data_IF_974602635145
#
_entry.id   IF_974602635145
#
_cell.length_a   1.000
_cell.length_b   1.000
_cell.length_c   1.000
_cell.angle_alpha   90.00
_cell.angle_beta   90.00
_cell.angle_gamma   90.00
#
_symmetry.space_group_name_H-M   'P 1'
#
loop_
_entity.id
_entity.type
_entity.pdbx_description
1 polymer ?
#
# COMPACT_ATOMS: atom_id res chain seq x y z
N UNK A 1 -126.43 -20.42 -208.82
CA UNK A 1 -125.30 -20.81 -209.22
C UNK A 1 -124.27 -21.04 -208.28
N UNK A 2 -123.54 -22.17 -207.97
CA UNK A 2 -122.97 -23.64 -208.92
C UNK A 2 -121.98 -23.63 -207.96
N UNK A 3 -121.70 -24.63 -207.53
CA UNK A 3 -122.01 -26.28 -207.95
C UNK A 3 -121.20 -27.21 -207.16
N UNK A 4 -121.88 -27.74 -206.22
CA UNK A 4 -121.53 -29.65 -207.32
C UNK A 4 -119.93 -29.87 -207.04
N UNK A 5 -119.87 -31.28 -206.93
CA UNK A 5 -120.17 -32.66 -207.26
C UNK A 5 -119.77 -33.80 -206.76
N UNK A 6 -119.88 -34.93 -206.15
CA UNK A 6 -121.41 -35.57 -206.64
C UNK A 6 -121.09 -36.89 -206.35
N UNK A 7 -121.97 -37.68 -205.44
CA UNK A 7 -122.48 -39.25 -205.46
C UNK A 7 -121.84 -40.41 -204.92
N UNK A 8 -122.87 -41.35 -204.35
CA UNK A 8 -122.60 -42.80 -204.47
C UNK A 8 -122.13 -43.12 -203.66
N UNK A 9 -122.80 -45.02 -203.03
CA UNK A 9 -122.74 -45.72 -202.81
C UNK A 9 -121.78 -46.74 -201.72
N UNK A 10 -122.13 -47.28 -200.26
CA UNK A 10 -121.22 -48.42 -199.73
C UNK A 10 -120.12 -48.26 -199.60
N UNK A 11 -119.85 -49.23 -198.48
CA UNK A 11 -119.89 -49.05 -196.98
C UNK A 11 -118.57 -49.52 -195.77
N UNK A 12 -119.09 -48.63 -194.92
CA UNK A 12 -118.24 -49.33 -193.67
C UNK A 12 -117.01 -48.33 -193.62
N UNK A 13 -116.73 -47.32 -192.55
CA UNK A 13 -115.57 -46.74 -192.55
C UNK A 13 -115.72 -45.94 -191.26
N UNK A 14 -116.97 -45.68 -190.68
CA UNK A 14 -117.30 -44.37 -189.39
C UNK A 14 -117.51 -44.44 -188.15
N UNK A 15 -116.91 -45.34 -187.10
CA UNK A 15 -116.80 -45.43 -185.94
C UNK A 15 -115.57 -44.91 -185.42
N UNK A 16 -114.09 -44.67 -186.13
CA UNK A 16 -112.73 -44.42 -185.22
C UNK A 16 -112.45 -42.86 -184.82
N UNK A 17 -113.56 -41.87 -185.64
CA UNK A 17 -112.33 -40.76 -185.61
C UNK A 17 -113.21 -40.04 -184.78
N UNK A 18 -114.12 -40.50 -184.39
CA UNK A 18 -115.06 -39.37 -182.69
C UNK A 18 -114.41 -39.37 -181.41
N UNK A 19 -113.76 -40.88 -181.09
CA UNK A 19 -113.26 -40.97 -179.44
C UNK A 19 -111.98 -39.75 -179.91
N UNK A 20 -111.28 -39.73 -180.71
CA UNK A 20 -109.80 -39.07 -180.62
C UNK A 20 -110.13 -37.75 -180.38
N UNK A 21 -110.77 -36.92 -180.70
CA UNK A 21 -111.75 -35.55 -180.20
C UNK A 21 -112.17 -35.04 -179.15
N UNK A 22 -112.73 -36.30 -178.63
CA UNK A 22 -113.61 -36.22 -176.92
C UNK A 22 -112.24 -36.52 -175.74
N UNK A 23 -111.33 -37.16 -176.36
CA UNK A 23 -110.12 -37.28 -175.37
C UNK A 23 -109.50 -36.18 -175.15
N UNK A 24 -109.47 -35.12 -176.04
CA UNK A 24 -108.74 -33.97 -175.96
C UNK A 24 -109.00 -32.84 -175.42
N UNK A 25 -110.95 -33.01 -175.39
CA UNK A 25 -111.29 -31.87 -174.17
C UNK A 25 -111.66 -32.18 -173.08
N UNK A 26 -111.53 -33.55 -172.61
CA UNK A 26 -111.54 -33.60 -171.21
C UNK A 26 -110.52 -33.24 -170.63
N UNK A 27 -109.41 -33.39 -171.37
CA UNK A 27 -107.89 -32.94 -170.30
C UNK A 27 -107.89 -31.58 -170.07
N UNK A 28 -108.79 -30.43 -171.07
CA UNK A 28 -108.33 -29.09 -170.74
C UNK A 28 -109.49 -28.73 -169.92
N UNK A 29 -110.82 -29.53 -170.10
CA UNK A 29 -111.72 -29.22 -168.34
C UNK A 29 -111.17 -29.23 -166.72
N UNK A 30 -110.45 -30.45 -167.02
CA UNK A 30 -109.94 -30.75 -165.59
C UNK A 30 -108.92 -30.22 -165.00
N UNK A 31 -108.36 -29.54 -165.92
CA UNK A 31 -106.76 -28.67 -165.36
C UNK A 31 -107.27 -27.04 -165.01
N UNK A 32 -108.35 -26.78 -165.11
CA UNK A 32 -108.96 -25.56 -164.73
C UNK A 32 -109.71 -25.34 -163.29
N UNK A 33 -110.31 -26.80 -163.07
CA UNK A 33 -110.88 -26.86 -161.67
C UNK A 33 -109.81 -27.10 -160.93
N UNK A 34 -109.04 -27.52 -161.09
CA UNK A 34 -108.03 -28.21 -160.00
C UNK A 34 -106.85 -26.96 -159.63
N UNK A 35 -107.49 -26.06 -159.91
CA UNK A 35 -106.32 -24.25 -159.83
C UNK A 35 -106.99 -23.76 -158.26
N UNK A 36 -108.20 -24.26 -158.28
CA UNK A 36 -109.44 -23.50 -157.16
C UNK A 36 -109.17 -24.37 -155.14
N UNK A 37 -108.60 -25.51 -155.12
CA UNK A 37 -108.62 -26.19 -153.99
C UNK A 37 -107.52 -25.89 -153.68
N UNK A 38 -106.37 -25.99 -154.50
CA UNK A 38 -105.04 -25.33 -153.67
C UNK A 38 -104.65 -23.71 -152.90
N UNK A 39 -105.79 -23.03 -152.99
CA UNK A 39 -105.91 -21.85 -152.08
C UNK A 39 -106.46 -22.03 -150.55
N UNK A 40 -107.07 -23.15 -150.37
CA UNK A 40 -107.59 -23.17 -149.27
C UNK A 40 -106.46 -23.85 -148.75
N UNK A 41 -106.14 -25.04 -149.03
CA UNK A 41 -105.39 -25.78 -148.00
C UNK A 41 -104.13 -24.96 -147.78
N UNK A 42 -103.77 -24.00 -149.21
CA UNK A 42 -102.27 -23.30 -148.56
C UNK A 42 -102.60 -22.18 -147.28
N UNK A 43 -104.24 -21.72 -146.93
CA UNK A 43 -104.73 -20.97 -146.01
C UNK A 43 -104.89 -20.95 -144.66
N UNK A 44 -105.34 -22.29 -144.28
CA UNK A 44 -104.93 -23.40 -143.53
C UNK A 44 -103.53 -23.68 -142.79
N UNK A 45 -102.71 -24.12 -143.88
CA UNK A 45 -101.33 -24.45 -143.97
C UNK A 45 -100.44 -23.18 -143.51
N UNK A 46 -100.74 -21.85 -144.12
CA UNK A 46 -100.60 -20.50 -143.34
C UNK A 46 -101.39 -20.26 -141.61
N UNK A 47 -102.03 -20.74 -141.80
CA UNK A 47 -102.46 -20.48 -140.26
C UNK A 47 -101.95 -21.90 -139.17
N UNK A 48 -101.82 -22.57 -139.99
CA UNK A 48 -100.76 -23.65 -138.62
C UNK A 48 -99.71 -23.42 -139.17
N UNK A 49 -99.02 -22.98 -139.91
CA UNK A 49 -97.63 -22.58 -139.67
C UNK A 49 -97.26 -21.41 -138.86
N UNK A 50 -98.32 -20.19 -138.96
CA UNK A 50 -98.30 -19.28 -138.39
C UNK A 50 -98.60 -19.73 -136.86
N UNK A 51 -99.45 -20.39 -136.07
CA UNK A 51 -99.45 -21.04 -135.00
C UNK A 51 -98.57 -21.60 -134.53
N UNK A 52 -97.81 -22.55 -135.21
CA UNK A 52 -97.00 -23.33 -135.23
C UNK A 52 -95.63 -22.54 -134.76
N UNK A 53 -95.67 -21.69 -135.42
CA UNK A 53 -94.18 -20.75 -135.58
C UNK A 53 -94.56 -19.34 -134.06
N UNK A 54 -95.47 -19.58 -133.72
CA UNK A 54 -95.95 -18.70 -132.70
C UNK A 54 -95.94 -19.38 -131.53
N UNK A 55 -95.73 -20.85 -131.25
CA UNK A 55 -95.56 -21.93 -130.45
C UNK A 55 -94.28 -22.11 -130.49
N UNK A 56 -93.64 -22.00 -131.58
CA UNK A 56 -92.20 -22.21 -131.76
C UNK A 56 -91.60 -20.83 -130.62
N UNK A 57 -92.40 -19.74 -130.72
CA UNK A 57 -91.27 -18.28 -130.55
C UNK A 57 -92.06 -18.38 -129.12
N UNK A 58 -92.76 -18.91 -128.66
CA UNK A 58 -93.63 -19.48 -127.12
C UNK A 58 -92.97 -19.91 -126.60
N UNK A 59 -92.32 -21.05 -127.14
CA UNK A 59 -91.25 -21.83 -126.65
C UNK A 59 -90.00 -21.64 -126.54
N UNK A 60 -89.34 -21.34 -127.35
CA UNK A 60 -88.48 -20.16 -127.05
C UNK A 60 -87.95 -19.11 -125.93
N UNK A 61 -89.09 -18.57 -126.10
CA UNK A 61 -88.99 -17.21 -124.91
C UNK A 61 -89.51 -18.42 -123.50
N UNK A 62 -90.41 -19.64 -124.02
CA UNK A 62 -90.57 -20.16 -122.56
C UNK A 62 -88.91 -20.92 -122.00
N UNK A 63 -87.75 -21.44 -123.34
CA UNK A 63 -86.74 -21.53 -122.81
C UNK A 63 -85.91 -20.47 -122.38
N UNK A 64 -85.95 -19.46 -123.35
CA UNK A 64 -85.35 -18.29 -121.94
C UNK A 64 -85.32 -17.59 -121.15
N UNK A 65 -86.60 -18.33 -120.18
CA UNK A 65 -87.19 -17.34 -119.18
C UNK A 65 -86.74 -18.86 -118.22
N UNK A 66 -86.64 -20.11 -118.81
CA UNK A 66 -86.19 -21.32 -118.08
C UNK A 66 -84.79 -20.81 -117.75
N UNK A 67 -83.95 -20.86 -118.80
CA UNK A 67 -82.64 -20.29 -119.00
C UNK A 67 -81.89 -19.22 -117.79
N UNK A 68 -83.27 -17.73 -118.18
CA UNK A 68 -82.82 -16.75 -116.90
C UNK A 68 -83.02 -16.82 -115.59
N UNK A 69 -83.96 -18.29 -115.39
CA UNK A 69 -84.26 -18.74 -114.42
C UNK A 69 -83.20 -19.50 -113.19
N UNK A 70 -82.92 -20.55 -114.24
CA UNK A 70 -81.32 -21.25 -113.81
C UNK A 70 -80.12 -20.52 -113.44
N UNK A 71 -80.11 -19.43 -114.14
CA UNK A 71 -79.29 -18.23 -114.07
C UNK A 71 -78.90 -17.19 -112.85
N UNK A 72 -80.46 -17.40 -112.40
CA UNK A 72 -81.07 -16.51 -111.11
C UNK A 72 -80.81 -17.30 -110.08
N UNK A 73 -80.77 -18.64 -110.32
CA UNK A 73 -80.92 -19.38 -109.42
C UNK A 73 -79.52 -20.15 -108.89
N UNK A 74 -78.29 -20.00 -109.83
CA UNK A 74 -76.46 -19.83 -109.71
C UNK A 74 -76.25 -18.88 -108.84
N UNK A 75 -76.79 -17.28 -109.25
CA UNK A 75 -76.40 -16.31 -108.41
C UNK A 75 -77.21 -16.23 -107.03
N UNK A 76 -78.34 -16.82 -107.11
CA UNK A 76 -78.59 -17.19 -105.21
C UNK A 76 -78.00 -17.98 -104.83
N UNK A 77 -77.26 -19.02 -105.28
CA UNK A 77 -76.88 -19.93 -104.55
C UNK A 77 -75.33 -19.39 -104.81
N UNK A 78 -74.72 -18.51 -105.74
CA UNK A 78 -73.44 -18.00 -105.06
C UNK A 78 -73.49 -16.47 -104.10
N UNK A 79 -74.93 -15.78 -104.16
CA UNK A 79 -75.29 -15.14 -102.87
C UNK A 79 -74.88 -15.03 -101.61
N UNK A 80 -76.11 -16.70 -101.71
CA UNK A 80 -76.03 -17.25 -100.42
C UNK A 80 -74.50 -17.95 -99.97
N UNK A 81 -74.04 -18.40 -100.68
CA UNK A 81 -72.68 -18.60 -99.94
C UNK A 81 -71.58 -17.46 -99.71
N UNK A 82 -71.95 -16.61 -100.67
CA UNK A 82 -71.31 -15.28 -99.65
C UNK A 82 -71.26 -14.69 -98.58
N UNK A 83 -72.89 -14.71 -98.50
CA UNK A 83 -73.33 -14.47 -97.15
C UNK A 83 -72.88 -15.40 -95.75
N UNK A 84 -73.00 -16.40 -96.27
CA UNK A 84 -72.26 -17.46 -95.32
C UNK A 84 -71.10 -17.37 -95.08
N UNK A 85 -70.08 -16.99 -96.19
CA UNK A 85 -69.02 -16.79 -95.62
C UNK A 85 -68.52 -15.34 -94.95
N UNK A 86 -69.23 -14.68 -95.08
CA UNK A 86 -69.10 -12.77 -94.38
C UNK A 86 -70.16 -13.13 -93.00
N UNK A 87 -70.85 -13.96 -92.65
CA UNK A 87 -70.92 -14.43 -91.72
C UNK A 87 -70.11 -15.11 -90.88
N UNK A 88 -69.18 -16.27 -91.30
CA UNK A 88 -68.08 -16.56 -90.83
C UNK A 88 -67.16 -15.47 -90.37
N UNK A 89 -66.61 -15.08 -91.31
CA UNK A 89 -65.63 -13.45 -90.71
C UNK A 89 -66.34 -12.79 -90.40
N UNK A 90 -67.48 -12.01 -89.82
CA UNK A 90 -67.77 -11.70 -88.92
C UNK A 90 -68.16 -12.30 -87.41
N UNK A 91 -68.42 -13.70 -87.16
CA UNK A 91 -68.14 -14.80 -85.99
C UNK A 91 -66.63 -14.81 -85.67
N UNK A 92 -65.81 -14.63 -86.40
CA UNK A 92 -64.22 -14.96 -86.51
C UNK A 92 -63.56 -13.54 -86.04
N UNK A 93 -64.82 -12.28 -86.80
CA UNK A 93 -64.17 -10.94 -86.03
C UNK A 93 -64.26 -10.55 -84.38
N UNK A 94 -66.00 -10.96 -84.34
CA UNK A 94 -66.37 -10.55 -83.14
C UNK A 94 -65.80 -11.84 -81.80
N UNK A 95 -64.86 -13.07 -82.48
CA UNK A 95 -64.05 -13.74 -81.32
C UNK A 95 -62.76 -13.35 -81.34
N UNK A 96 -62.35 -12.85 -82.42
CA UNK A 96 -61.03 -11.93 -81.76
C UNK A 96 -61.08 -10.51 -81.20
N UNK A 97 -62.55 -9.78 -81.36
CA UNK A 97 -62.53 -8.62 -80.51
C UNK A 97 -62.82 -9.22 -79.11
N UNK A 98 -63.57 -10.48 -78.73
CA UNK A 98 -63.37 -10.61 -77.47
C UNK A 98 -62.04 -11.23 -76.69
N UNK A 99 -61.69 -12.14 -77.84
CA UNK A 99 -60.04 -12.13 -77.20
C UNK A 99 -58.94 -11.31 -77.04
N UNK A 100 -59.27 -9.93 -77.84
CA UNK A 100 -58.35 -8.93 -77.71
C UNK A 100 -58.84 -8.10 -76.42
N UNK A 101 -60.11 -7.69 -76.00
CA UNK A 101 -60.77 -6.82 -74.86
C UNK A 101 -60.49 -7.80 -73.84
N UNK A 102 -60.05 -9.42 -73.28
CA UNK A 102 -59.93 -9.65 -72.60
C UNK A 102 -58.08 -9.71 -72.29
N UNK A 103 -57.45 -9.39 -73.67
CA UNK A 103 -56.01 -9.46 -73.64
C UNK A 103 -55.62 -7.87 -73.03
N UNK A 104 -56.35 -7.12 -73.28
CA UNK A 104 -56.32 -5.40 -73.25
C UNK A 104 -57.08 -5.72 -71.43
N UNK A 105 -58.24 -6.21 -70.84
CA UNK A 105 -58.19 -5.75 -69.69
C UNK A 105 -57.03 -6.33 -68.83
N UNK A 106 -56.66 -7.39 -68.72
CA UNK A 106 -55.49 -8.52 -68.37
C UNK A 106 -54.05 -7.19 -68.61
N UNK A 107 -53.87 -6.91 -69.35
CA UNK A 107 -52.51 -6.14 -69.34
C UNK A 107 -52.84 -4.42 -68.82
N UNK A 108 -53.94 -4.11 -68.41
CA UNK A 108 -54.56 -3.16 -67.33
C UNK A 108 -54.57 -3.57 -66.22
N UNK A 109 -54.37 -4.79 -65.47
CA UNK A 109 -54.35 -4.96 -64.21
C UNK A 109 -53.25 -5.69 -64.22
N UNK A 110 -52.42 -5.89 -65.11
CA UNK A 110 -51.11 -6.35 -65.07
C UNK A 110 -50.52 -4.84 -64.36
N UNK A 111 -50.75 -3.72 -65.50
CA UNK A 111 -50.33 -2.14 -65.18
C UNK A 111 -50.83 -1.92 -63.74
N UNK A 112 -52.05 -1.82 -63.52
CA UNK A 112 -52.09 -1.07 -62.33
C UNK A 112 -51.50 -1.83 -61.35
N UNK A 113 -51.25 -3.79 -61.37
CA UNK A 113 -50.53 -3.74 -60.24
C UNK A 113 -48.46 -3.71 -59.78
N UNK A 114 -48.62 -3.24 -61.08
CA UNK A 114 -46.92 -3.08 -61.44
C UNK A 114 -47.02 -1.45 -61.03
N UNK A 115 -47.94 -0.89 -61.29
CA UNK A 115 -47.75 0.67 -60.77
C UNK A 115 -47.33 0.71 -58.73
N UNK A 116 -48.56 -0.54 -58.66
CA UNK A 116 -48.48 -0.71 -56.79
C UNK A 116 -47.36 -1.22 -56.63
N UNK A 117 -46.56 -2.09 -57.22
CA UNK A 117 -45.52 -2.34 -56.52
C UNK A 117 -44.32 -1.26 -56.63
N UNK A 118 -44.22 -0.59 -57.77
CA UNK A 118 -43.21 0.66 -57.76
C UNK A 118 -43.86 1.48 -56.63
N UNK A 119 -44.69 1.88 -56.32
CA UNK A 119 -45.22 2.86 -54.71
C UNK A 119 -44.30 2.31 -53.80
N UNK A 120 -44.87 0.79 -53.61
CA UNK A 120 -44.61 0.03 -52.79
C UNK A 120 -42.99 0.01 -52.25
N UNK A 121 -42.18 0.24 -53.27
CA UNK A 121 -40.89 -0.21 -53.82
C UNK A 121 -40.12 1.27 -53.12
N UNK A 122 -41.00 2.34 -53.55
CA UNK A 122 -40.88 3.25 -53.66
C UNK A 122 -40.38 3.76 -51.92
N UNK A 123 -41.83 3.35 -51.61
CA UNK A 123 -41.68 3.65 -50.13
C UNK A 123 -40.81 3.15 -49.68
N UNK A 124 -40.30 1.97 -49.58
CA UNK A 124 -39.24 0.92 -48.94
C UNK A 124 -37.78 1.68 -49.42
N UNK A 125 -37.50 2.62 -50.12
CA UNK A 125 -36.56 3.10 -50.78
C UNK A 125 -36.18 4.03 -49.65
N UNK A 126 -37.76 5.14 -49.66
CA UNK A 126 -37.11 6.33 -48.30
C UNK A 126 -37.01 5.69 -47.33
N UNK A 127 -38.09 4.65 -46.56
CA UNK A 127 -37.84 4.63 -45.22
C UNK A 127 -35.86 3.48 -45.45
N UNK A 128 -35.87 3.07 -46.16
CA UNK A 128 -34.07 2.84 -45.81
C UNK A 128 -33.20 3.79 -45.61
N UNK A 129 -33.52 4.86 -47.01
CA UNK A 129 -32.69 5.70 -46.58
C UNK A 129 -32.47 6.55 -45.35
N UNK A 130 -33.76 6.52 -44.70
CA UNK A 130 -34.15 7.24 -43.43
C UNK A 130 -33.34 6.53 -42.37
N UNK A 131 -33.38 4.78 -42.47
CA UNK A 131 -32.36 3.89 -41.42
C UNK A 131 -31.18 4.29 -41.75
N UNK A 132 -30.91 4.54 -42.70
CA UNK A 132 -29.51 4.31 -42.81
C UNK A 132 -28.97 5.62 -42.83
N UNK A 133 -29.44 7.18 -42.60
CA UNK A 133 -29.20 8.36 -41.97
C UNK A 133 -29.02 7.99 -40.56
N UNK A 134 -30.03 7.91 -40.48
CA UNK A 134 -30.50 7.32 -38.28
C UNK A 134 -28.90 6.34 -38.02
N UNK A 135 -28.66 5.18 -38.67
CA UNK A 135 -27.66 4.21 -38.43
C UNK A 135 -26.37 5.49 -38.42
N UNK A 136 -25.95 5.90 -39.78
CA UNK A 136 -24.80 6.93 -40.01
C UNK A 136 -24.51 7.70 -38.75
N UNK A 137 -25.89 8.74 -38.35
CA UNK A 137 -25.46 9.39 -37.20
C UNK A 137 -25.65 8.70 -35.80
N UNK A 138 -26.03 7.81 -35.51
CA UNK A 138 -25.73 6.54 -34.22
C UNK A 138 -24.39 6.41 -34.70
N UNK A 139 -23.54 6.00 -35.43
CA UNK A 139 -22.23 5.83 -35.53
C UNK A 139 -21.31 6.80 -35.49
N UNK A 140 -21.96 8.28 -36.45
CA UNK A 140 -20.71 9.42 -35.51
C UNK A 140 -20.53 9.71 -33.62
N UNK A 141 -21.99 9.81 -33.47
CA UNK A 141 -22.58 9.42 -31.87
C UNK A 141 -21.11 9.07 -30.84
N UNK A 142 -21.16 7.58 -31.22
CA UNK A 142 -20.95 6.55 -30.68
C UNK A 142 -19.34 6.96 -30.79
N UNK A 143 -18.59 7.33 -31.78
CA UNK A 143 -17.47 7.45 -32.27
C UNK A 143 -16.85 8.72 -31.70
N UNK A 144 -17.85 9.33 -31.12
CA UNK A 144 -17.89 10.86 -30.54
C UNK A 144 -17.75 10.49 -29.01
N UNK A 145 -18.26 9.48 -28.75
CA UNK A 145 -18.09 9.09 -27.10
C UNK A 145 -17.06 8.12 -26.58
N UNK A 146 -16.82 7.18 -27.80
CA UNK A 146 -15.39 6.83 -27.62
C UNK A 146 -14.17 7.73 -27.54
N UNK A 147 -14.42 8.83 -28.41
CA UNK A 147 -13.32 9.85 -28.37
C UNK A 147 -12.95 10.27 -26.92
N UNK A 148 -14.19 10.71 -26.61
CA UNK A 148 -14.41 11.31 -25.11
C UNK A 148 -13.89 10.52 -24.24
N UNK A 149 -14.44 9.07 -24.10
CA UNK A 149 -13.92 8.13 -23.11
C UNK A 149 -12.49 8.14 -23.11
N UNK A 150 -11.90 8.16 -24.33
CA UNK A 150 -10.14 7.55 -24.44
C UNK A 150 -9.58 9.40 -23.63
N UNK A 151 -9.99 10.27 -23.92
CA UNK A 151 -9.71 11.44 -23.29
C UNK A 151 -9.81 11.32 -22.02
N UNK A 152 -10.91 11.15 -21.40
CA UNK A 152 -11.00 11.14 -19.79
C UNK A 152 -10.12 9.73 -19.13
N UNK A 153 -10.08 8.67 -19.90
CA UNK A 153 -9.04 7.58 -19.45
C UNK A 153 -7.39 8.25 -19.18
N UNK A 154 -7.28 9.08 -20.28
CA UNK A 154 -6.16 9.54 -20.19
C UNK A 154 -5.91 10.46 -19.30
N UNK A 155 -6.70 11.43 -18.83
CA UNK A 155 -6.87 12.30 -18.18
C UNK A 155 -6.75 11.37 -16.72
N UNK A 156 -7.62 10.52 -16.07
CA UNK A 156 -7.64 9.85 -14.85
C UNK A 156 -6.12 9.28 -14.61
N UNK A 157 -5.36 8.66 -16.18
CA UNK A 157 -4.16 7.92 -15.85
C UNK A 157 -2.96 9.03 -15.62
N UNK A 158 -3.21 10.45 -16.30
CA UNK A 158 -1.81 11.26 -15.96
C UNK A 158 -2.47 11.96 -14.18
N UNK A 159 -3.53 11.66 -14.02
CA UNK A 159 -3.88 12.25 -12.67
C UNK A 159 -3.74 10.77 -11.77
N UNK A 160 -3.89 9.73 -12.05
CA UNK A 160 -2.90 8.74 -11.13
C UNK A 160 -1.70 8.41 -10.80
N UNK A 161 -1.03 8.75 -11.83
CA UNK A 161 0.46 8.90 -12.49
C UNK A 161 0.99 9.82 -11.23
N UNK A 162 0.46 11.35 -11.17
CA UNK A 162 0.81 12.41 -10.43
C UNK A 162 0.46 12.04 -9.15
N UNK A 163 -0.55 11.45 -8.54
CA UNK A 163 -0.98 10.91 -7.53
C UNK A 163 0.32 9.94 -6.88
N UNK A 164 0.57 9.25 -7.69
CA UNK A 164 1.87 7.90 -7.31
C UNK A 164 2.79 9.28 -6.87
N UNK A 165 3.21 10.02 -7.75
CA UNK A 165 4.34 10.34 -7.65
C UNK A 165 4.43 11.64 -6.09
N UNK A 166 3.36 12.05 -5.84
CA UNK A 166 2.87 12.78 -4.72
C UNK A 166 2.83 11.93 -3.11
N UNK A 167 2.56 10.59 -3.65
CA UNK A 167 2.67 9.39 -2.56
C UNK A 167 4.48 8.68 -2.10
N UNK A 168 4.91 8.76 -3.21
CA UNK A 168 6.39 8.70 -2.98
C UNK A 168 7.27 9.57 -2.10
N UNK A 169 6.68 10.84 -2.58
CA UNK A 169 7.78 12.12 -2.01
C UNK A 169 7.01 12.27 -0.42
N UNK A 170 5.64 11.91 -0.38
CA UNK A 170 5.14 11.79 0.88
C UNK A 170 5.47 11.12 1.99
N UNK A 171 5.80 9.67 1.49
CA UNK A 171 6.84 8.68 1.97
C UNK A 171 7.76 9.17 2.36
N UNK A 172 8.71 9.93 1.45
CA UNK A 172 10.29 9.79 1.47
C UNK A 172 10.37 10.97 3.02
N UNK A 173 9.09 12.01 2.70
CA UNK A 173 9.62 13.02 4.11
C UNK A 173 8.82 12.58 4.95
N UNK A 174 7.96 11.52 5.54
CA UNK A 174 7.67 10.97 6.35
C UNK A 174 8.81 10.00 7.00
N UNK A 175 9.70 9.98 5.95
CA UNK A 175 10.81 8.44 6.75
C UNK A 175 12.10 9.62 7.10
N UNK A 176 12.22 10.80 6.43
CA UNK A 176 13.16 11.83 7.22
C UNK A 176 12.92 12.72 8.04
N UNK A 177 11.39 12.66 7.96
CA UNK A 177 10.80 13.60 9.85
C UNK A 177 11.15 12.39 10.66
N UNK A 178 10.88 10.92 10.40
CA UNK A 178 11.01 9.99 11.57
C UNK A 178 12.64 10.09 11.97
N UNK A 179 13.38 10.27 11.11
CA UNK A 179 15.16 10.15 11.57
C UNK A 179 15.50 11.02 12.09
N UNK A 180 14.99 12.80 11.28
CA UNK A 180 15.07 13.59 12.14
C UNK A 180 14.63 13.77 13.93
N UNK A 181 12.95 13.18 13.79
CA UNK A 181 12.76 13.21 15.18
C UNK A 181 13.47 12.11 16.24
N UNK A 182 13.87 11.00 15.43
CA UNK A 182 15.09 9.88 16.38
C UNK A 182 16.32 10.69 16.71
N UNK A 183 17.32 11.58 15.96
CA UNK A 183 18.53 12.29 16.16
C UNK A 183 17.98 13.54 16.89
N UNK A 184 16.94 13.93 17.28
CA UNK A 184 16.11 15.02 18.22
C UNK A 184 16.17 14.67 19.38
N UNK A 185 15.23 13.12 19.62
CA UNK A 185 15.00 12.24 20.81
C UNK A 185 16.13 11.74 21.53
N UNK A 186 17.40 11.65 20.51
CA UNK A 186 19.02 11.20 21.14
C UNK A 186 19.73 12.28 21.71
N UNK A 187 19.87 13.32 21.10
CA UNK A 187 20.40 14.67 21.41
C UNK A 187 19.64 15.41 22.83
N UNK A 188 18.62 15.20 22.69
CA UNK A 188 17.94 15.16 24.16
C UNK A 188 18.02 14.42 25.12
N UNK A 189 18.16 13.15 24.91
CA UNK A 189 18.41 12.62 26.34
C UNK A 189 19.88 12.55 26.22
N UNK A 190 21.18 12.57 25.57
CA UNK A 190 22.15 13.08 25.70
C UNK A 190 22.34 14.46 26.74
N UNK A 191 21.83 15.43 26.18
CA UNK A 191 21.93 16.65 26.70
C UNK A 191 21.32 16.69 28.49
N UNK A 192 19.88 16.22 28.58
CA UNK A 192 19.60 15.65 29.59
C UNK A 192 20.40 15.20 30.58
N UNK A 193 21.74 14.06 30.19
CA UNK A 193 22.35 13.23 30.94
C UNK A 193 23.49 14.41 31.69
N UNK A 194 24.15 15.09 30.53
CA UNK A 194 24.97 16.00 30.63
C UNK A 194 24.20 17.24 31.76
N UNK A 195 23.15 17.43 31.75
CA UNK A 195 22.71 18.20 32.67
C UNK A 195 22.99 17.61 33.85
N UNK A 196 22.66 16.29 34.34
CA UNK A 196 22.11 15.53 35.30
C UNK A 196 23.67 15.37 36.20
N UNK A 197 25.16 15.30 34.87
CA UNK A 197 25.88 15.26 35.64
C UNK A 197 26.91 16.37 36.21
N UNK A 198 26.45 17.51 34.99
CA UNK A 198 26.58 18.98 35.51
C UNK A 198 26.26 19.33 36.89
N UNK A 199 25.13 18.52 37.28
CA UNK A 199 24.37 19.03 38.77
C UNK A 199 25.27 18.25 39.56
N UNK A 200 25.65 17.30 39.42
CA UNK A 200 26.29 15.98 40.41
C UNK A 200 27.63 16.72 40.69
N UNK A 201 28.47 17.33 39.82
CA UNK A 201 29.66 18.22 40.05
C UNK A 201 29.49 19.58 40.60
N UNK A 202 28.25 20.05 40.56
CA UNK A 202 27.98 21.37 40.98
C UNK A 202 27.85 21.23 42.97
N UNK A 203 26.68 20.12 43.09
CA UNK A 203 26.52 19.99 44.43
C UNK A 203 28.04 19.22 45.15
N UNK A 204 28.74 18.24 44.23
CA UNK A 204 30.29 17.64 45.06
C UNK A 204 31.28 19.28 45.07
N UNK A 205 31.32 20.29 44.33
CA UNK A 205 32.29 21.75 44.32
C UNK A 205 31.52 22.03 45.46
N UNK A 206 30.45 22.62 45.78
CA UNK A 206 29.66 23.00 47.03
C UNK A 206 29.94 22.35 48.12
N UNK A 207 29.98 21.21 48.06
CA UNK A 207 30.45 20.10 49.55
C UNK A 207 31.83 20.23 49.73
N UNK A 208 32.87 20.12 48.62
CA UNK A 208 34.25 20.69 49.00
C UNK A 208 34.39 21.76 49.50
N UNK A 209 33.83 23.13 48.94
CA UNK A 209 33.93 24.00 48.87
C UNK A 209 33.53 24.61 50.79
N UNK A 210 32.30 23.80 51.11
CA UNK A 210 31.50 23.77 52.41
C UNK A 210 32.61 23.65 53.36
N UNK A 211 33.16 22.13 52.95
CA UNK A 211 34.75 21.43 53.87
C UNK A 211 35.78 22.26 53.89
N UNK A 212 36.39 22.75 52.77
CA UNK A 212 37.40 23.91 53.07
C UNK A 212 37.25 25.27 53.99
N UNK A 213 35.87 25.93 53.69
CA UNK A 213 35.14 26.62 55.00
C UNK A 213 35.42 26.22 56.22
N UNK A 214 35.63 25.16 56.49
CA UNK A 214 35.19 24.31 57.88
C UNK A 214 36.68 24.54 57.98
N UNK A 215 37.71 23.76 57.38
CA UNK A 215 39.26 23.48 57.48
C UNK A 215 39.94 24.84 57.47
N UNK A 216 39.42 26.09 57.26
CA UNK A 216 40.13 27.33 57.24
C UNK A 216 39.55 28.07 58.41
N UNK A 217 38.53 27.81 58.68
CA UNK A 217 38.10 28.15 60.57
C UNK A 217 38.25 27.90 61.47
N UNK A 218 38.94 26.14 61.18
CA UNK A 218 39.53 25.62 62.48
C UNK A 218 41.48 26.08 62.06
N UNK A 219 41.44 26.20 61.38
CA UNK A 219 43.15 26.45 61.05
C UNK A 219 42.91 27.87 61.68
N UNK A 220 42.10 28.25 61.50
CA UNK A 220 41.85 30.23 62.28
C UNK A 220 42.00 30.09 63.48
N UNK A 221 41.53 29.19 64.05
CA UNK A 221 41.14 28.80 65.60
C UNK A 221 42.65 28.05 66.49
N UNK A 222 43.43 27.26 65.63
CA UNK A 222 44.56 26.98 65.85
C UNK A 222 45.15 27.80 66.21
N UNK A 223 45.65 28.68 64.87
CA UNK A 223 46.49 30.21 64.78
C UNK A 223 46.08 31.18 65.98
N UNK A 224 45.10 31.31 66.79
CA UNK A 224 44.85 32.00 68.13
C UNK A 224 45.48 31.29 69.16
N UNK A 225 45.11 29.91 69.06
CA UNK A 225 45.46 29.03 70.65
C UNK A 225 47.36 29.55 70.58
N UNK A 226 48.10 29.00 69.50
CA UNK A 226 49.28 29.28 69.71
C UNK A 226 49.87 30.53 69.33
N UNK A 227 48.91 31.46 69.39
CA UNK A 227 49.37 32.90 69.64
C UNK A 227 48.83 33.35 71.10
N UNK A 228 48.30 32.58 71.99
CA UNK A 228 47.78 32.53 72.76
C UNK A 228 49.08 31.76 73.70
N UNK A 229 49.30 30.85 73.54
CA UNK A 229 50.51 30.08 73.63
C UNK A 229 51.63 30.66 73.45
N UNK A 230 52.38 31.27 72.86
CA UNK A 230 53.33 32.06 72.72
C UNK A 230 53.21 33.03 73.50
N UNK A 231 52.09 33.76 73.81
CA UNK A 231 52.11 34.96 75.01
C UNK A 231 52.27 34.95 76.08
N UNK A 232 51.88 33.52 76.35
CA UNK A 232 52.02 32.87 78.04
C UNK A 232 53.26 32.39 78.09
N UNK A 233 53.83 31.41 76.98
CA UNK A 233 55.49 31.28 77.01
C UNK A 233 56.52 32.58 77.24
N UNK A 234 56.38 33.57 76.29
CA UNK A 234 56.79 34.87 76.71
C UNK A 234 56.56 35.76 78.15
N UNK A 235 55.00 35.49 78.96
CA UNK A 235 55.09 35.91 80.02
C UNK A 235 55.94 35.04 80.65
N UNK A 236 55.76 33.87 80.95
CA UNK A 236 57.13 32.98 81.85
C UNK A 236 58.31 33.16 81.86
N UNK A 237 58.62 33.63 80.42
CA UNK A 237 60.39 33.64 80.28
C UNK A 237 60.59 34.65 81.00
N UNK A 238 60.05 35.79 80.84
CA UNK A 238 60.18 37.02 81.60
C UNK A 238 60.02 36.79 83.36
N UNK A 239 59.34 36.39 83.45
CA UNK A 239 59.26 35.60 84.79
C UNK A 239 60.31 35.42 85.16
N UNK A 240 60.34 34.05 85.06
CA UNK A 240 61.64 33.44 85.08
C UNK A 240 63.16 34.16 84.99
N UNK A 241 63.06 35.62 83.87
CA UNK A 241 64.08 35.96 83.79
C UNK A 241 64.11 36.98 84.82
N UNK A 242 62.88 37.41 85.49
CA UNK A 242 63.34 38.35 86.74
C UNK A 242 63.23 37.37 88.25
N UNK A 243 63.15 35.82 88.12
CA UNK A 243 63.38 35.54 88.90
C UNK A 243 64.74 34.97 89.36
N UNK A 244 65.96 34.74 88.25
CA UNK A 244 67.13 34.49 87.74
C UNK A 244 67.82 35.82 88.22
N UNK A 245 67.42 37.11 87.43
CA UNK A 245 67.91 38.33 88.12
C UNK A 245 67.86 38.68 89.73
N UNK A 246 66.88 37.79 90.40
CA UNK A 246 66.21 37.98 91.84
C UNK A 246 67.54 36.96 92.18
N UNK A 247 67.99 36.40 91.98
CA UNK A 247 68.63 35.25 92.64
C UNK A 247 70.18 35.48 91.89
N UNK A 248 69.85 36.19 91.43
CA UNK A 248 71.57 36.98 91.10
C UNK A 248 71.88 38.01 92.08
N UNK A 249 71.31 38.74 92.32
CA UNK A 249 70.80 40.06 93.56
C UNK A 249 71.12 39.26 94.97
N UNK A 250 70.47 38.29 94.94
CA UNK A 250 70.27 37.60 96.07
C UNK A 250 71.86 36.53 96.75
N UNK A 251 72.52 36.31 95.68
CA UNK A 251 74.08 35.58 95.87
C UNK A 251 74.99 37.09 95.75
N UNK A 252 74.74 38.57 94.69
CA UNK A 252 75.63 39.21 95.16
C UNK A 252 75.45 39.61 96.73
N UNK A 253 74.15 39.50 97.33
CA UNK A 253 74.02 40.01 98.38
C UNK A 253 74.37 38.64 99.92
N UNK A 254 74.36 38.11 99.40
CA UNK A 254 74.95 37.06 100.17
C UNK A 254 76.55 36.59 100.29
N UNK A 255 76.72 36.32 98.85
CA UNK A 255 78.14 36.26 98.76
C UNK A 255 79.41 37.28 99.71
N UNK A 256 79.21 38.48 99.96
CA UNK A 256 80.16 39.51 101.04
C UNK A 256 79.32 38.81 102.44
N UNK A 257 78.59 38.27 102.86
CA UNK A 257 78.05 37.74 103.81
C UNK A 257 78.25 35.89 104.32
N UNK A 258 78.70 35.40 103.04
CA UNK A 258 79.97 34.11 102.97
C UNK A 258 80.55 34.63 103.20
N UNK A 259 81.55 35.68 103.01
CA UNK A 259 83.06 35.95 102.58
C UNK A 259 83.29 36.25 104.19
N UNK A 260 81.90 37.03 104.95
CA UNK A 260 82.13 37.71 106.32
C UNK A 260 82.09 36.49 107.46
N UNK A 261 81.07 35.53 107.02
CA UNK A 261 80.70 34.52 108.05
C UNK A 261 82.40 33.39 107.49
N UNK A 262 82.87 33.26 106.79
CA UNK A 262 83.83 32.59 106.60
C UNK A 262 84.76 33.28 107.45
N UNK A 263 84.95 34.71 106.88
CA UNK A 263 85.85 35.29 107.76
C UNK A 263 86.09 35.21 109.71
N UNK A 264 85.12 35.05 109.61
CA UNK A 264 84.47 35.26 110.74
C UNK A 264 84.29 33.59 111.65
N UNK A 265 84.61 32.84 110.82
CA UNK A 265 84.26 31.14 110.92
C UNK A 265 86.54 31.15 111.00
N UNK A 266 87.00 31.75 110.14
CA UNK A 266 87.92 31.62 110.39
C UNK A 266 88.63 32.24 111.48
N UNK A 267 88.31 33.83 111.78
CA UNK A 267 88.46 34.01 113.50
C UNK A 267 88.24 33.12 114.12
N UNK A 268 86.78 32.84 114.30
CA UNK A 268 86.56 31.81 115.05
C UNK A 268 87.16 30.09 115.47
N UNK A 269 87.94 29.93 114.33
CA UNK A 269 88.24 28.93 114.35
C UNK A 269 89.79 29.03 114.97
N UNK A 270 90.53 29.91 114.26
CA UNK A 270 91.46 30.89 115.40
C UNK A 270 91.50 31.07 116.64
N UNK A 271 90.34 31.18 117.07
CA UNK A 271 89.91 31.38 118.71
C UNK A 271 89.71 30.05 119.40
N UNK A 272 88.82 29.25 117.84
CA UNK A 272 89.56 27.30 118.61
C UNK A 272 90.12 27.08 118.78
N UNK A 273 91.14 27.18 117.77
CA UNK A 273 92.32 26.26 117.86
C UNK A 273 92.80 27.26 119.15
N UNK A 274 92.80 28.34 119.41
CA UNK A 274 93.19 28.84 120.55
C UNK A 274 92.15 28.12 121.93
N UNK A 275 91.21 28.15 121.78
CA UNK A 275 90.34 27.34 122.56
C UNK A 275 90.29 26.34 122.98
N UNK A 276 90.89 25.05 122.08
CA UNK A 276 91.25 23.63 121.74
C UNK A 276 92.86 23.54 121.94
N UNK A 277 93.82 24.53 122.14
CA UNK A 277 94.93 24.35 122.87
C UNK A 277 94.37 24.45 124.52
N UNK A 278 93.30 24.98 124.71
CA UNK A 278 93.07 25.33 126.41
C UNK A 278 92.21 24.37 126.66
N UNK A 279 91.19 23.37 125.81
CA UNK A 279 90.26 22.09 126.04
C UNK A 279 90.52 20.94 125.08
N UNK A 280 91.76 20.71 125.23
CA UNK A 280 92.40 19.80 124.73
C UNK A 280 92.55 18.49 126.11
N UNK A 281 92.15 19.61 127.76
CA UNK A 281 92.23 19.18 128.85
C UNK A 281 90.37 18.77 128.49
N UNK A 282 89.88 17.55 128.33
CA UNK A 282 88.28 16.72 128.64
C UNK A 282 87.88 16.78 127.35
N UNK A 283 87.82 15.66 126.72
CA UNK A 283 86.63 14.79 126.15
C UNK A 283 85.21 14.59 126.91
N UNK A 284 84.26 13.87 126.12
CA UNK A 284 84.34 13.76 125.09
C UNK A 284 82.97 14.43 124.19
N UNK A 285 82.80 13.88 123.14
CA UNK A 285 81.57 14.12 121.86
C UNK A 285 81.00 12.63 121.57
N UNK A 286 79.61 12.19 121.78
CA UNK A 286 78.74 11.17 121.58
C UNK A 286 77.92 11.92 120.47
N UNK A 287 78.05 11.05 119.04
CA UNK A 287 77.08 11.54 118.25
C UNK A 287 76.20 10.76 117.82
N UNK A 288 75.34 10.10 117.45
CA UNK A 288 74.29 9.46 117.02
C UNK A 288 73.46 8.99 115.70
N UNK A 289 73.69 9.07 114.83
CA UNK A 289 72.79 9.34 113.17
C UNK A 289 73.43 8.06 112.94
N UNK A 290 72.22 7.28 112.32
CA UNK A 290 71.45 7.21 111.17
C UNK A 290 70.27 5.84 110.85
N UNK A 291 69.59 5.80 109.86
CA UNK A 291 69.47 4.70 109.22
C UNK A 291 67.77 4.23 109.64
N UNK A 292 67.40 4.24 108.28
CA UNK A 292 65.89 3.25 108.25
C UNK A 292 65.72 4.42 106.69
N UNK A 293 66.33 3.61 105.65
CA UNK A 293 66.10 2.16 104.54
C UNK A 293 64.78 2.14 104.20
N UNK A 294 65.17 2.40 102.46
CA UNK A 294 64.28 2.03 101.52
C UNK A 294 63.23 0.53 101.91
N UNK A 295 62.45 0.28 100.60
CA UNK A 295 62.53 -0.87 100.50
C UNK A 295 61.29 -1.05 99.48
N UNK A 296 61.58 -1.11 98.32
CA UNK A 296 61.05 -2.15 97.30
C UNK A 296 60.26 -3.16 97.05
N UNK A 297 58.91 -3.72 96.77
CA UNK A 297 58.76 -4.89 96.19
C UNK A 297 58.87 -5.20 95.02
N UNK A 298 59.22 -6.26 94.48
CA UNK A 298 59.67 -7.43 93.49
C UNK A 298 58.22 -7.30 92.56
N UNK A 299 58.17 -7.15 91.39
CA UNK A 299 57.30 -6.47 90.31
C UNK A 299 57.97 -8.36 89.10
N UNK A 300 57.25 -9.23 88.93
CA UNK A 300 57.14 -10.20 87.49
C UNK A 300 57.07 -9.36 86.57
N UNK A 301 58.52 -9.30 85.56
CA UNK A 301 57.89 -8.69 84.39
C UNK A 301 58.37 -10.00 82.78
N UNK A 302 57.32 -9.77 82.13
CA UNK A 302 57.35 -10.60 81.08
C UNK A 302 57.31 -10.22 79.77
N UNK A 303 57.74 -10.20 78.71
CA UNK A 303 58.04 -10.38 77.70
C UNK A 303 57.63 -11.04 76.33
N UNK A 304 56.94 -10.28 75.00
CA UNK A 304 56.96 -11.18 73.95
C UNK A 304 57.98 -11.68 73.07
N UNK A 305 58.62 -12.80 72.95
CA UNK A 305 60.17 -12.60 71.85
C UNK A 305 59.38 -13.08 70.34
N UNK A 306 58.33 -13.32 70.37
CA UNK A 306 57.90 -14.00 68.93
C UNK A 306 57.83 -12.64 67.57
N UNK A 307 58.33 -13.07 66.33
CA UNK A 307 58.73 -12.21 65.32
C UNK A 307 56.69 -11.98 64.55
N UNK A 308 56.15 -10.59 64.78
CA UNK A 308 55.23 -10.30 64.39
C UNK A 308 54.97 -8.73 64.85
N UNK A 309 53.51 -8.13 64.45
CA UNK A 309 53.05 -7.26 64.72
C UNK A 309 53.02 -7.06 66.67
N UNK A 310 53.28 -8.03 67.29
CA UNK A 310 53.14 -7.59 68.86
C UNK A 310 54.59 -8.19 69.81
N UNK A 311 55.65 -7.95 68.77
CA UNK A 311 56.98 -7.48 69.31
C UNK A 311 57.68 -6.43 69.98
N UNK A 312 57.66 -6.81 71.07
CA UNK A 312 58.45 -5.73 71.63
C UNK A 312 57.42 -5.47 72.90
N UNK A 313 56.11 -6.10 72.82
CA UNK A 313 55.25 -5.78 73.89
C UNK A 313 55.51 -6.48 75.24
N UNK A 314 55.72 -5.72 76.45
CA UNK A 314 56.48 -6.09 77.38
C UNK A 314 54.65 -6.31 79.00
N UNK A 315 54.70 -6.65 79.50
CA UNK A 315 53.56 -7.05 80.34
C UNK A 315 54.23 -7.61 81.99
N UNK A 316 53.93 -6.46 82.84
CA UNK A 316 54.76 -6.19 84.21
C UNK A 316 53.28 -7.02 84.60
N UNK A 317 53.93 -7.63 85.90
CA UNK A 317 52.61 -8.04 86.39
C UNK A 317 52.81 -8.50 88.58
N UNK A 318 52.52 -7.36 88.62
CA UNK A 318 53.12 -6.85 90.52
C UNK A 318 52.02 -7.78 91.69
N UNK A 319 52.78 -8.06 92.78
CA UNK A 319 51.81 -8.69 93.71
C UNK A 319 50.69 -8.42 94.20
N UNK A 320 50.86 -7.25 94.07
CA UNK A 320 49.50 -5.76 94.07
C UNK A 320 48.19 -6.26 93.58
N UNK A 321 48.36 -6.83 92.55
CA UNK A 321 47.10 -7.38 91.76
C UNK A 321 46.89 -5.75 90.74
N UNK A 322 47.97 -5.65 90.10
CA UNK A 322 48.18 -4.51 89.62
C UNK A 322 49.10 -4.99 88.34
N UNK A 323 48.71 -4.67 86.70
CA UNK A 323 49.17 -4.73 85.45
C UNK A 323 49.89 -3.58 85.26
N UNK A 324 51.34 -3.58 84.40
CA UNK A 324 51.72 -2.33 83.71
C UNK A 324 51.73 -2.98 82.11
N UNK A 325 50.75 -2.78 81.06
CA UNK A 325 51.26 -3.30 79.50
C UNK A 325 51.96 -2.40 78.61
N UNK A 326 53.49 -2.46 78.56
CA UNK A 326 53.65 -1.48 77.68
C UNK A 326 53.82 -1.80 76.10
N UNK A 327 54.15 -1.46 74.93
CA UNK A 327 54.15 -1.55 73.59
C UNK A 327 55.79 -1.08 73.29
N UNK A 328 56.08 -1.56 71.64
CA UNK A 328 57.74 -0.75 71.43
C UNK A 328 57.14 0.71 71.29
N UNK A 329 55.65 1.42 71.45
CA UNK A 329 56.39 2.68 70.92
C UNK A 329 56.45 3.63 71.84
N UNK A 330 56.12 2.82 73.30
CA UNK A 330 56.54 3.28 74.47
C UNK A 330 54.79 3.92 75.19
N UNK A 331 53.59 3.28 74.56
CA UNK A 331 52.51 4.01 75.29
C UNK A 331 52.28 2.66 76.92
N UNK A 332 51.32 3.01 77.37
CA UNK A 332 51.39 1.98 78.57
C UNK A 332 49.71 2.15 78.70
N UNK A 333 49.77 1.30 79.46
CA UNK A 333 48.25 0.76 80.07
C UNK A 333 48.45 0.28 81.23
N UNK A 334 48.00 1.00 82.45
CA UNK A 334 48.04 -0.01 83.80
C UNK A 334 47.09 -0.42 84.41
N UNK A 335 46.32 -1.22 85.24
CA UNK A 335 44.65 -1.33 85.74
C UNK A 335 45.57 -2.63 86.92
N UNK A 336 43.99 -3.00 87.16
CA UNK A 336 43.93 -4.27 87.83
C UNK A 336 44.15 -5.63 86.98
N UNK A 337 44.40 -6.52 87.79
CA UNK A 337 44.20 -8.04 86.96
C UNK A 337 44.09 -8.85 88.29
N UNK A 338 43.33 -9.89 87.62
CA UNK A 338 43.48 -11.43 88.26
C UNK A 338 43.66 -12.58 87.44
N UNK A 339 43.77 -13.63 87.87
CA UNK A 339 44.36 -14.71 87.48
C UNK A 339 43.74 -16.02 88.19
N UNK A 340 42.74 -16.27 87.75
CA UNK A 340 41.55 -17.54 88.01
C UNK A 340 41.51 -18.38 86.78
N UNK A 341 41.63 -19.72 87.41
CA UNK A 341 40.84 -20.42 86.48
C UNK A 341 41.66 -20.81 85.21
N UNK A 342 42.55 -20.19 85.04
CA UNK A 342 43.80 -20.52 83.68
C UNK A 342 43.13 -19.43 82.72
N UNK A 343 42.40 -18.34 83.46
CA UNK A 343 42.33 -17.39 83.20
C UNK A 343 42.71 -15.92 83.16
N UNK A 344 43.49 -15.27 82.65
CA UNK A 344 43.69 -13.88 82.51
C UNK A 344 43.01 -12.49 82.64
N UNK A 345 42.46 -11.77 83.76
CA UNK A 345 41.39 -10.61 83.35
C UNK A 345 42.02 -9.81 83.70
N UNK A 346 41.81 -8.84 82.77
CA UNK A 346 42.11 -7.08 82.64
C UNK A 346 41.32 -6.70 83.15
N UNK A 347 41.37 -5.55 84.02
CA UNK A 347 40.25 -4.85 83.99
C UNK A 347 40.87 -3.14 84.97
N UNK A 348 39.91 -2.10 84.82
CA UNK A 348 40.18 -1.08 85.27
C UNK A 348 41.42 -0.06 84.70
N UNK A 349 41.08 -0.18 83.45
CA UNK A 349 42.58 1.00 82.38
C UNK A 349 42.50 1.71 82.89
N UNK A 350 43.69 2.52 83.09
CA UNK A 350 44.66 3.43 82.84
C UNK A 350 45.44 3.86 81.90
N UNK A 351 45.03 4.66 80.99
CA UNK A 351 45.82 4.63 79.48
C UNK A 351 45.28 3.69 78.65
N UNK A 352 46.03 3.77 77.77
CA UNK A 352 45.44 3.15 76.04
C UNK A 352 46.92 2.14 75.25
N UNK A 353 46.71 1.14 74.94
CA UNK A 353 47.87 0.53 73.63
C UNK A 353 47.21 0.36 72.87
N UNK A 354 47.25 0.62 71.61
CA UNK A 354 46.98 -0.18 70.26
C UNK A 354 45.46 -0.38 70.17
N UNK A 355 44.50 -1.15 70.03
CA UNK A 355 43.19 -1.24 69.61
C UNK A 355 42.86 -1.96 71.19
N UNK A 356 43.54 -2.57 71.94
CA UNK A 356 42.87 -3.22 72.63
C UNK A 356 41.97 -2.87 73.87
N UNK A 357 41.20 -3.45 73.66
CA UNK A 357 39.98 -3.15 74.79
C UNK A 357 39.86 -3.79 76.15
N UNK A 358 38.97 -3.14 76.79
CA UNK A 358 38.93 -3.98 78.26
C UNK A 358 37.66 -3.76 78.64
N UNK A 359 36.75 -4.33 80.06
CA UNK A 359 37.62 -5.50 80.52
C UNK A 359 38.29 -6.44 79.54
N UNK A 360 39.41 -7.10 79.71
CA UNK A 360 39.62 -8.38 78.76
C UNK A 360 39.70 -9.66 79.47
N UNK A 361 39.68 -10.45 79.03
CA UNK A 361 39.54 -11.86 79.65
C UNK A 361 40.23 -13.05 78.62
N UNK A 362 41.76 -13.58 78.87
CA UNK A 362 42.51 -14.05 77.98
C UNK A 362 42.75 -15.81 78.92
N UNK A 363 42.23 -16.82 77.64
CA UNK A 363 42.70 -17.75 78.65
C UNK A 363 43.96 -18.41 78.65
N UNK A 364 44.97 -18.57 79.25
CA UNK A 364 46.67 -18.68 79.63
C UNK A 364 46.62 -20.20 80.25
N UNK A 365 47.87 -20.48 79.69
CA UNK A 365 48.83 -21.38 80.34
C UNK A 365 50.23 -21.27 80.85
N UNK A 366 49.91 -21.20 82.21
CA UNK A 366 51.42 -20.65 83.07
C UNK A 366 52.39 -22.49 82.82
N UNK A 367 53.33 -21.71 82.17
CA UNK A 367 54.21 -23.03 82.33
C UNK A 367 55.72 -22.04 83.55
N UNK A 368 56.79 -22.52 83.91
CA UNK A 368 57.62 -22.67 84.56
C UNK A 368 58.65 -21.73 83.58
N UNK A 369 58.29 -21.17 82.65
CA UNK A 369 59.62 -20.24 81.44
C UNK A 369 58.90 -19.49 80.96
N UNK A 370 57.42 -19.40 81.24
CA UNK A 370 56.06 -18.26 80.88
C UNK A 370 54.90 -18.34 80.84
N UNK A 371 54.29 -17.57 79.85
CA UNK A 371 52.62 -17.35 80.28
C UNK A 371 52.06 -17.46 78.33
N UNK A 372 51.87 -18.87 78.38
CA UNK A 372 51.13 -18.90 76.94
C UNK A 372 49.33 -18.00 76.63
N UNK A 373 49.29 -17.40 75.82
CA UNK A 373 47.95 -16.74 75.75
C UNK A 373 47.18 -17.73 74.30
N UNK A 374 46.30 -18.95 75.39
CA UNK A 374 45.15 -19.64 74.53
C UNK A 374 44.21 -18.38 72.75
N UNK A 375 43.70 -19.09 72.25
CA UNK A 375 43.18 -18.55 71.19
C UNK A 375 41.79 -18.40 71.74
N UNK A 376 41.65 -17.23 71.87
CA UNK A 376 40.16 -16.80 72.49
C UNK A 376 39.47 -15.48 71.39
N UNK A 377 38.02 -15.54 71.07
CA UNK A 377 37.33 -14.34 70.36
C UNK A 377 37.43 -13.45 71.46
N UNK A 378 37.61 -11.85 71.28
CA UNK A 378 38.34 -10.91 71.92
C UNK A 378 39.78 -10.56 72.88
N UNK A 379 40.27 -11.67 72.83
CA UNK A 379 41.80 -11.11 72.90
C UNK A 379 42.47 -10.83 71.99
N UNK A 380 43.23 -9.74 71.78
CA UNK A 380 44.05 -9.12 71.31
C UNK A 380 45.58 -9.73 71.46
N UNK A 381 45.76 -10.31 72.65
CA UNK A 381 46.85 -11.17 73.19
C UNK A 381 46.62 -12.82 72.58
N UNK A 382 45.89 -13.15 71.39
CA UNK A 382 45.85 -14.49 71.63
C UNK A 382 46.75 -15.14 70.41
N UNK A 383 47.28 -15.95 71.36
CA UNK A 383 48.28 -16.82 70.90
C UNK A 383 49.75 -16.38 70.32
N UNK A 384 49.74 -15.18 71.71
CA UNK A 384 51.51 -14.59 72.06
C UNK A 384 51.62 -16.31 73.16
N UNK A 385 53.39 -15.40 73.13
CA UNK A 385 54.06 -16.58 74.20
C UNK A 385 54.79 -15.74 74.70
N UNK A 386 54.71 -15.64 76.14
CA UNK A 386 55.48 -14.36 76.70
C UNK A 386 56.33 -14.93 77.64
N UNK A 387 57.75 -14.72 77.64
CA UNK A 387 58.42 -15.23 78.33
C UNK A 387 58.82 -14.76 79.79
N UNK A 388 59.06 -15.23 80.84
CA UNK A 388 59.87 -14.36 82.06
C UNK A 388 60.99 -13.53 81.47
N UNK A 389 61.43 -12.42 81.59
CA UNK A 389 62.34 -11.51 81.41
C UNK A 389 62.73 -11.44 83.07
N UNK A 390 64.12 -12.10 83.21
CA UNK A 390 64.61 -12.12 84.45
C UNK A 390 65.02 -10.86 84.94
#
# INVERSE_FOLDING_TARGET
MTDLSQRLREPLVLTILVVAVAGWLAFFAVWINSAGESGQLREQLAVVSGERDEISAQLAARDETVASLEAAQTELVALREQVDEANAALSNAQSELDARNSALETATQNLTARQSEMATLETRLAEDQERTEELAARQASLQAEIQSSNQQLNDVGARLEEARRQEEVATANVAQLAEEAALTTSSLADTQSQLQAARQELTAAQKERSEIAQQTEAAGEDVQQLQQSIADLGERRDALAGEVDGYEDQLAVLQPQVEELTRTLAQRSSQLEGIEAAIGAASPAGADAEEGAELSPSSSVYQVSAEGEANGLRLTLAEDGTFLMQDRTGARVSGAYSLENRELVLTDPSGSIGAAQFPMTCPVEQSEAGLIVGEAEGCPMSGLEFERAE
#
